data_IF_283305136002
#
_entry.id   IF_283305136002
#
_cell.length_a   1.000
_cell.length_b   1.000
_cell.length_c   1.000
_cell.angle_alpha   90.00
_cell.angle_beta   90.00
_cell.angle_gamma   90.00
#
_symmetry.space_group_name_H-M   'P 1'
#
loop_
_entity.id
_entity.type
_entity.pdbx_description
1 polymer ?
#
# COMPACT_ATOMS: atom_id res chain seq x y z
N UNK A 1 -7.24 15.99 10.21
CA UNK A 1 -6.22 14.30 9.17
C UNK A 1 -7.71 13.47 9.20
N UNK A 2 -8.60 13.11 10.31
CA UNK A 2 -9.22 12.42 10.25
C UNK A 2 -10.00 12.00 9.13
N UNK A 3 -11.00 13.77 8.32
CA UNK A 3 -11.34 13.29 7.56
C UNK A 3 -11.25 13.20 6.00
N UNK A 4 -9.57 13.40 5.42
CA UNK A 4 -9.24 13.45 4.91
C UNK A 4 -8.42 11.85 4.33
N UNK A 5 -8.41 11.24 5.86
CA UNK A 5 -7.86 9.64 5.95
C UNK A 5 -9.03 8.83 5.38
N UNK A 6 -10.63 9.39 6.04
CA UNK A 6 -11.38 8.15 5.58
C UNK A 6 -11.87 8.48 4.10
N UNK A 7 -11.68 9.57 3.25
CA UNK A 7 -12.46 10.36 1.84
C UNK A 7 -10.73 9.18 1.50
N UNK A 8 -9.76 8.91 1.57
CA UNK A 8 -8.66 8.62 1.12
C UNK A 8 -9.01 7.09 1.10
N UNK A 9 -9.04 6.21 2.09
CA UNK A 9 -9.49 4.83 2.19
C UNK A 9 -10.86 4.73 1.09
N UNK A 10 -12.11 5.19 0.93
CA UNK A 10 -12.85 5.62 0.39
C UNK A 10 -12.85 5.30 -1.24
N UNK A 11 -11.26 6.54 -1.44
CA UNK A 11 -11.14 6.59 -2.84
C UNK A 11 -10.38 5.49 -3.74
N UNK A 12 -9.89 4.42 -2.50
CA UNK A 12 -8.56 3.56 -2.97
C UNK A 12 -9.00 2.16 -3.17
N UNK A 13 -10.28 2.16 -1.91
CA UNK A 13 -11.35 1.17 -2.17
C UNK A 13 -11.86 0.96 -3.30
N UNK A 14 -13.23 2.16 -3.26
CA UNK A 14 -13.41 2.24 -4.38
C UNK A 14 -12.90 1.97 -6.08
N UNK A 15 -11.52 2.73 -6.19
CA UNK A 15 -10.41 2.29 -7.30
C UNK A 15 -10.27 1.09 -7.48
N UNK A 16 -10.25 0.24 -6.13
CA UNK A 16 -9.54 -0.98 -6.50
C UNK A 16 -10.50 -2.07 -6.63
N UNK A 17 -12.17 -1.44 -6.20
CA UNK A 17 -12.63 -2.12 -6.44
C UNK A 17 -12.69 -3.20 -5.47
N UNK A 18 -12.60 -3.03 -4.34
CA UNK A 18 -12.37 -4.12 -3.03
C UNK A 18 -13.42 -3.89 -2.52
N UNK A 19 -13.92 -4.79 -1.14
CA UNK A 19 -14.70 -4.95 -0.30
C UNK A 19 -14.14 -4.16 0.84
N UNK A 20 -15.37 -3.28 1.47
CA UNK A 20 -14.83 -2.52 2.66
C UNK A 20 -14.58 -3.42 4.26
N UNK A 21 -14.39 -4.99 4.09
CA UNK A 21 -13.61 -5.67 5.41
C UNK A 21 -12.00 -5.05 4.97
N UNK A 22 -11.54 -4.39 4.20
CA UNK A 22 -10.27 -4.40 3.20
C UNK A 22 -9.96 -2.88 4.06
N UNK A 23 -10.67 -2.25 4.41
CA UNK A 23 -10.38 -0.51 4.70
C UNK A 23 -9.21 -0.14 5.79
N UNK A 24 -9.01 -1.39 6.82
CA UNK A 24 -7.44 -1.18 7.49
C UNK A 24 -6.06 -1.18 6.70
N UNK A 25 -6.09 -2.09 5.97
CA UNK A 25 -5.18 -2.12 5.00
C UNK A 25 -4.80 -1.21 3.79
N UNK A 26 -6.13 -0.27 3.11
CA UNK A 26 -5.94 0.95 2.39
C UNK A 26 -6.03 2.35 3.85
N UNK A 27 -6.73 2.19 4.96
CA UNK A 27 -6.14 3.61 5.94
C UNK A 27 -4.39 2.80 6.08
N UNK A 28 -3.83 1.89 6.97
CA UNK A 28 -2.32 2.05 7.01
C UNK A 28 -1.59 2.44 5.78
N UNK A 29 -2.30 1.64 4.16
CA UNK A 29 -1.36 2.27 3.21
C UNK A 29 -1.55 3.63 2.84
N UNK A 30 -3.00 4.31 3.12
CA UNK A 30 -2.85 6.01 3.04
C UNK A 30 -2.03 6.88 4.19
N UNK A 31 -1.84 6.51 5.38
CA UNK A 31 -1.15 6.58 5.98
C UNK A 31 0.24 6.83 5.64
N UNK A 32 0.89 5.58 5.53
CA UNK A 32 2.17 5.53 4.94
C UNK A 32 2.16 6.01 3.93
N UNK A 33 1.60 6.23 2.64
CA UNK A 33 1.70 7.16 1.45
C UNK A 33 2.12 8.99 2.18
N UNK A 34 0.80 9.13 3.06
CA UNK A 34 1.29 10.46 3.47
C UNK A 34 2.38 10.59 4.14
N UNK A 35 3.01 9.71 5.13
CA UNK A 35 3.99 10.36 5.68
C UNK A 35 5.57 10.19 4.79
N UNK A 36 5.42 9.51 3.58
CA UNK A 36 6.68 9.40 2.56
C UNK A 36 6.01 11.07 1.58
N UNK A 37 5.03 11.33 1.73
CA UNK A 37 4.65 12.90 0.82
C UNK A 37 4.93 14.19 1.67
N UNK A 38 5.95 14.81 0.87
CA UNK A 38 6.07 16.24 0.97
C UNK A 38 5.27 17.25 1.53
N UNK A 39 5.22 17.27 2.91
CA UNK A 39 4.07 18.62 3.55
C UNK A 39 4.91 19.96 3.36
N UNK A 40 3.51 20.78 3.02
CA UNK A 40 3.41 21.89 2.22
C UNK A 40 4.14 22.83 4.07
N UNK A 41 3.41 22.10 5.02
CA UNK A 41 3.09 22.66 6.82
C UNK A 41 4.60 22.28 6.84
N UNK A 42 5.55 21.40 6.29
CA UNK A 42 6.58 20.72 7.11
C UNK A 42 7.80 21.48 5.62
N UNK A 43 7.96 22.94 5.23
CA UNK A 43 8.39 23.45 4.57
C UNK A 43 8.83 22.67 3.07
N UNK A 44 7.46 21.62 2.75
CA UNK A 44 8.14 20.46 1.53
C UNK A 44 8.90 19.66 2.27
N UNK A 45 9.06 19.76 3.04
CA UNK A 45 10.11 18.39 3.71
C UNK A 45 9.47 17.03 3.93
N UNK A 46 9.83 15.92 3.94
CA UNK A 46 8.88 14.91 4.23
C UNK A 46 9.10 14.59 5.82
N UNK A 47 7.74 14.09 5.85
CA UNK A 47 6.95 13.93 7.68
C UNK A 47 8.41 12.72 8.28
N UNK A 48 8.23 11.09 7.11
CA UNK A 48 9.19 10.12 8.12
C UNK A 48 10.76 10.31 8.00
N UNK A 49 11.13 11.21 7.13
CA UNK A 49 12.67 11.69 6.94
C UNK A 49 13.03 12.60 8.12
N UNK A 50 11.78 13.62 8.75
CA UNK A 50 11.89 14.45 9.49
C UNK A 50 11.95 13.51 11.02
N UNK A 51 10.93 12.27 11.56
CA UNK A 51 10.57 12.34 12.24
C UNK A 51 12.12 10.86 12.60
N UNK A 52 12.52 9.87 11.59
CA UNK A 52 13.46 9.27 11.79
C UNK A 52 14.75 9.61 11.37
N UNK A 53 15.25 10.92 11.02
CA UNK A 53 16.75 11.07 10.39
C UNK A 53 17.17 10.45 9.47
N UNK A 54 16.10 9.44 8.29
CA UNK A 54 17.26 8.73 7.60
C UNK A 54 16.47 9.41 6.08
N UNK A 55 16.96 9.29 4.94
CA UNK A 55 16.54 9.37 3.74
C UNK A 55 15.09 7.98 3.48
N UNK A 56 14.80 8.94 2.67
CA UNK A 56 13.33 7.67 2.11
C UNK A 56 13.98 7.22 0.76
N UNK A 57 13.64 5.97 0.84
CA UNK A 57 13.61 5.15 -0.76
C UNK A 57 12.32 5.13 -1.33
N UNK A 58 11.57 5.13 -2.24
CA UNK A 58 10.31 5.12 -2.91
C UNK A 58 10.28 4.12 -3.94
N UNK A 59 11.37 3.19 -3.68
CA UNK A 59 11.38 2.05 -4.90
C UNK A 59 10.70 0.90 -5.05
N UNK A 60 10.31 0.69 -3.54
CA UNK A 60 9.23 -0.09 -3.18
C UNK A 60 7.96 0.38 -3.24
N UNK A 61 7.69 1.42 -3.16
CA UNK A 61 6.17 2.07 -3.73
C UNK A 61 5.53 1.05 -4.80
N UNK A 62 4.28 0.68 -4.56
CA UNK A 62 2.91 0.17 -5.97
C UNK A 62 2.15 1.00 -5.23
N UNK A 63 1.28 1.02 -6.92
CA UNK A 63 0.40 1.27 -7.07
C UNK A 63 -0.80 0.41 -6.13
N UNK A 64 -1.61 1.08 -5.07
CA UNK A 64 -2.73 0.34 -4.38
C UNK A 64 -3.22 -0.28 -5.27
N UNK A 65 -3.62 -1.34 -5.25
CA UNK A 65 -4.92 -1.91 -6.77
C UNK A 65 -4.06 -2.64 -7.56
N UNK A 66 -2.42 -2.74 -7.61
CA UNK A 66 -1.60 -3.01 -8.89
C UNK A 66 -1.73 -4.87 -8.79
N UNK A 67 -1.96 -5.28 -9.76
CA UNK A 67 -1.03 -6.89 -10.03
C UNK A 67 -0.30 -7.02 -9.62
N UNK A 68 -0.28 -7.78 -8.89
CA UNK A 68 0.83 -8.85 -7.91
C UNK A 68 0.96 -9.95 -8.75
N UNK A 69 1.72 -10.84 -8.10
CA UNK A 69 2.30 -12.65 -8.01
C UNK A 69 2.46 -12.83 -6.83
N UNK A 70 2.09 -13.57 -6.05
CA UNK A 70 2.29 -14.55 -5.18
C UNK A 70 3.32 -15.92 -5.16
N UNK A 71 3.87 -16.14 -5.08
CA UNK A 71 4.79 -17.77 -5.21
C UNK A 71 3.85 -18.81 -4.65
N UNK A 72 3.70 -19.71 -5.14
CA UNK A 72 2.90 -21.00 -4.89
C UNK A 72 3.93 -22.14 -4.04
N UNK A 73 4.14 -22.41 -3.07
CA UNK A 73 4.69 -23.66 -2.62
C UNK A 73 4.86 -24.93 -3.32
N UNK A 74 5.74 -25.33 -3.21
CA UNK A 74 5.53 -26.81 -3.78
C UNK A 74 4.98 -27.75 -3.30
N UNK A 75 4.71 -27.83 -1.81
CA UNK A 75 3.84 -28.56 -1.61
C UNK A 75 2.31 -28.27 -1.28
N UNK A 76 2.11 -27.25 -2.45
CA UNK A 76 0.65 -26.84 -2.42
C UNK A 76 0.50 -26.83 -3.85
N UNK A 77 1.36 -27.63 -5.05
CA UNK A 77 1.02 -27.92 -6.08
C UNK A 77 1.63 -29.09 -6.60
N UNK A 78 1.07 -29.47 -7.78
CA UNK A 78 1.10 -31.10 -8.35
C UNK A 78 2.43 -30.89 -9.36
N UNK A 79 2.86 -31.71 -10.05
CA UNK A 79 3.92 -31.40 -11.48
C UNK A 79 3.16 -30.60 -12.66
N UNK A 80 3.18 -29.95 -13.28
CA UNK A 80 3.28 -29.09 -14.41
C UNK A 80 2.05 -27.98 -14.08
N UNK A 81 1.85 -27.74 -12.45
CA UNK A 81 0.55 -26.77 -11.79
C UNK A 81 1.15 -25.48 -11.86
N UNK A 82 0.76 -23.94 -12.19
CA UNK A 82 1.33 -22.73 -11.76
C UNK A 82 1.54 -22.55 -10.41
N UNK A 83 3.33 -21.97 -10.98
CA UNK A 83 3.92 -21.79 -9.65
C UNK A 83 3.52 -20.23 -8.84
N UNK A 84 3.10 -19.55 -9.22
CA UNK A 84 2.08 -18.08 -9.18
C UNK A 84 0.90 -18.15 -8.97
N UNK A 85 0.23 -17.39 -7.68
CA UNK A 85 -1.03 -17.09 -8.00
C UNK A 85 -0.97 -15.31 -8.12
N UNK A 86 -2.33 -15.00 -9.52
CA UNK A 86 -2.29 -13.94 -9.28
C UNK A 86 -3.12 -13.47 -7.99
N UNK A 87 -3.21 -11.99 -7.68
CA UNK A 87 -2.76 -11.18 -6.50
C UNK A 87 -3.27 -9.71 -6.87
N UNK A 88 -3.58 -8.68 -5.86
CA UNK A 88 -4.11 -7.41 -5.82
C UNK A 88 -3.07 -6.86 -4.53
N UNK A 89 -2.38 -5.87 -4.61
CA UNK A 89 -1.74 -5.21 -3.69
C UNK A 89 -2.44 -4.25 -3.30
N UNK A 90 -3.02 -4.62 -1.67
CA UNK A 90 -3.72 -4.04 -1.21
C UNK A 90 -2.50 -3.04 0.34
N UNK A 91 -1.20 -3.15 0.50
CA UNK A 91 -0.66 -1.91 1.23
C UNK A 91 0.81 -2.46 1.72
N UNK A 92 1.26 -1.46 2.90
CA UNK A 92 2.47 -2.02 3.27
C UNK A 92 2.96 -2.71 4.11
N UNK A 93 1.66 -3.20 5.19
CA UNK A 93 1.94 -3.42 6.61
C UNK A 93 2.51 -2.32 7.62
#
# INVERSE_FOLDING_TARGET
MNMTLVERVRCMLSGAKLPKHFWGEALLAAVHIINLSPAVALNTEVPDKIWFGKNVSYDYLRVFDCKTFVHVLKDKRSKLDMKTRQCIFIGYG
#
